data_IF_046873198616
#
_entry.id   IF_046873198616
#
_cell.length_a   1.000
_cell.length_b   1.000
_cell.length_c   1.000
_cell.angle_alpha   90.00
_cell.angle_beta   90.00
_cell.angle_gamma   90.00
#
_symmetry.space_group_name_H-M   'P 1'
#
loop_
_entity.id
_entity.type
_entity.pdbx_description
1 polymer ?
#
# COMPACT_ATOMS: atom_id res chain seq x y z
N UNK A 1 -14.75 -11.83 7.01
CA UNK A 1 -14.94 -11.47 8.01
C UNK A 1 -15.20 -9.77 7.74
N UNK A 2 -15.31 -9.05 7.15
CA UNK A 2 -16.03 -7.40 7.36
C UNK A 2 -17.17 -7.84 7.75
N UNK A 3 -18.06 -8.34 8.78
CA UNK A 3 -19.10 -8.04 9.37
C UNK A 3 -18.88 -8.33 10.48
N UNK A 4 -17.76 -8.77 11.09
CA UNK A 4 -17.45 -9.19 12.59
C UNK A 4 -16.86 -7.60 13.49
N UNK A 5 -17.00 -7.16 14.75
CA UNK A 5 -15.82 -7.00 15.00
C UNK A 5 -14.83 -6.64 15.24
N UNK A 6 -13.75 -5.59 15.01
CA UNK A 6 -12.67 -5.17 15.12
C UNK A 6 -11.73 -6.00 15.98
N UNK A 7 -12.19 -6.17 17.33
CA UNK A 7 -11.52 -6.55 18.38
C UNK A 7 -11.40 -8.21 18.43
N UNK A 8 -12.70 -8.43 17.86
CA UNK A 8 -13.17 -10.26 17.14
C UNK A 8 -12.22 -10.79 16.10
N UNK A 9 -12.09 -9.61 15.03
CA UNK A 9 -11.26 -10.32 14.00
C UNK A 9 -9.73 -10.70 14.59
N UNK A 10 -9.20 -9.38 15.58
CA UNK A 10 -8.18 -9.65 15.84
C UNK A 10 -7.73 -10.39 16.62
N UNK A 11 -8.53 -11.21 18.09
CA UNK A 11 -8.32 -12.26 18.37
C UNK A 11 -8.33 -13.23 17.59
N UNK A 12 -9.76 -13.55 16.71
CA UNK A 12 -9.05 -14.73 15.73
C UNK A 12 -7.73 -14.86 14.96
N UNK A 13 -7.42 -13.48 14.64
CA UNK A 13 -6.47 -13.73 13.55
C UNK A 13 -5.27 -13.98 15.03
N UNK A 14 -4.97 -13.71 15.90
CA UNK A 14 -4.21 -14.06 16.62
C UNK A 14 -3.81 -15.84 16.97
N UNK A 15 -5.77 -16.43 17.10
CA UNK A 15 -5.67 -17.53 17.79
C UNK A 15 -5.31 -18.42 15.83
N UNK A 16 -5.98 -18.07 14.82
CA UNK A 16 -5.66 -19.49 13.68
C UNK A 16 -4.74 -18.41 12.77
N UNK A 17 -4.02 -17.86 13.30
CA UNK A 17 -2.97 -16.77 12.06
C UNK A 17 -2.94 -17.62 10.46
N UNK A 18 -2.68 -18.43 10.41
CA UNK A 18 -2.52 -19.33 9.00
C UNK A 18 -3.82 -19.37 8.22
N UNK A 19 -5.04 -18.93 8.83
CA UNK A 19 -6.37 -18.89 7.90
C UNK A 19 -6.53 -17.57 7.42
N UNK A 20 -5.66 -16.35 8.08
CA UNK A 20 -5.76 -14.98 7.85
C UNK A 20 -4.83 -14.56 7.09
N UNK A 21 -3.74 -15.17 6.82
CA UNK A 21 -3.29 -14.98 5.91
C UNK A 21 -3.37 -14.28 4.86
N UNK A 22 -2.97 -13.41 3.73
CA UNK A 22 -3.27 -12.73 3.00
C UNK A 22 -2.61 -14.06 1.68
N UNK A 23 -3.75 -14.19 0.74
CA UNK A 23 -3.09 -15.09 -0.16
C UNK A 23 -2.18 -14.79 -1.23
N UNK A 24 -1.52 -13.25 -1.33
CA UNK A 24 -0.64 -12.94 -1.90
C UNK A 24 -0.31 -11.76 -1.39
N UNK A 25 1.12 -11.61 -1.19
CA UNK A 25 1.81 -10.25 -0.44
C UNK A 25 3.46 -9.75 -1.17
N UNK A 26 3.12 -8.29 -1.65
CA UNK A 26 4.17 -7.71 -2.34
C UNK A 26 5.38 -7.22 -0.97
N UNK A 27 6.29 -7.80 -1.61
CA UNK A 27 7.91 -8.25 -1.01
C UNK A 27 8.25 -6.25 -1.92
N UNK A 28 8.63 -5.48 -1.22
CA UNK A 28 8.87 -4.31 -1.63
C UNK A 28 10.42 -3.82 -0.95
N UNK A 29 11.66 -4.58 -1.88
CA UNK A 29 12.82 -4.42 -1.42
C UNK A 29 13.26 -3.00 -1.45
N UNK A 30 14.26 -2.67 -0.53
CA UNK A 30 15.07 -1.30 -0.36
C UNK A 30 16.37 -1.84 -1.71
N UNK A 31 16.16 -0.77 -2.18
CA UNK A 31 17.41 -0.57 -3.17
C UNK A 31 18.93 -0.15 -2.51
N UNK A 32 20.18 -0.35 -3.56
CA UNK A 32 21.56 -0.13 -2.66
C UNK A 32 21.18 1.62 -2.31
N UNK A 33 21.89 1.79 -1.29
CA UNK A 33 21.84 3.30 -1.10
C UNK A 33 20.83 4.55 -0.87
N UNK A 34 19.92 3.12 -0.93
CA UNK A 34 18.66 3.99 -0.80
C UNK A 34 18.07 4.22 0.73
N UNK A 35 18.64 4.08 1.75
CA UNK A 35 18.44 3.47 3.20
C UNK A 35 17.34 4.88 3.41
N UNK A 36 17.73 6.20 2.93
CA UNK A 36 16.28 7.14 3.66
C UNK A 36 15.22 7.09 3.18
N UNK A 37 15.14 7.00 2.01
CA UNK A 37 14.25 6.86 1.20
C UNK A 37 13.07 5.48 1.60
N UNK A 38 13.62 4.63 1.64
CA UNK A 38 13.03 3.67 2.58
C UNK A 38 12.32 3.53 4.07
N UNK A 39 13.44 4.41 4.57
CA UNK A 39 12.62 5.14 6.07
C UNK A 39 11.92 5.24 6.54
N UNK A 40 11.84 7.06 5.19
CA UNK A 40 10.72 7.48 5.16
C UNK A 40 9.57 7.26 4.93
N UNK A 41 9.40 5.94 3.85
CA UNK A 41 8.37 5.47 3.03
C UNK A 41 7.87 4.41 4.34
N UNK A 42 8.48 4.02 5.16
CA UNK A 42 8.17 3.48 6.57
C UNK A 42 7.03 4.48 7.03
N UNK A 43 7.92 5.44 7.62
CA UNK A 43 7.31 5.89 8.17
C UNK A 43 5.83 6.56 7.75
N UNK A 44 6.22 6.88 6.33
CA UNK A 44 4.73 7.46 5.94
C UNK A 44 3.28 6.42 6.00
N UNK A 45 3.85 4.78 5.80
CA UNK A 45 3.06 4.16 6.17
C UNK A 45 2.41 3.76 7.55
N UNK A 46 2.97 4.49 8.28
CA UNK A 46 3.08 3.47 9.89
C UNK A 46 1.98 5.35 10.48
N UNK A 47 2.62 6.48 9.59
CA UNK A 47 1.62 7.45 9.85
C UNK A 47 -0.01 7.67 9.18
N UNK A 48 0.17 6.80 8.28
CA UNK A 48 -1.09 6.84 7.44
C UNK A 48 -1.89 5.61 7.52
N UNK A 49 -1.71 4.62 8.70
CA UNK A 49 -2.18 3.49 9.54
C UNK A 49 -3.72 3.76 8.93
N UNK A 50 -4.63 5.09 9.68
CA UNK A 50 -5.84 4.56 9.56
C UNK A 50 -6.45 4.73 7.62
N UNK A 51 -5.59 4.94 7.04
CA UNK A 51 -5.97 5.06 5.69
C UNK A 51 -5.92 3.56 4.66
N UNK A 52 -4.53 2.63 5.59
CA UNK A 52 -4.61 1.20 4.92
C UNK A 52 -5.78 0.44 4.90
N UNK A 53 -5.61 -0.09 3.59
CA UNK A 53 -6.44 -1.12 2.75
C UNK A 53 -7.87 -0.49 1.96
N UNK A 54 -7.88 0.92 2.01
CA UNK A 54 -9.03 1.95 1.67
C UNK A 54 -8.20 3.07 0.59
N UNK A 55 -6.86 3.95 1.38
CA UNK A 55 -6.32 4.38 -0.09
C UNK A 55 -4.75 4.08 -0.13
N UNK A 56 -4.06 3.56 0.75
CA UNK A 56 -2.86 3.06 0.58
C UNK A 56 -2.63 1.57 0.88
N UNK A 57 -2.23 0.70 0.82
CA UNK A 57 -1.70 -0.61 1.01
C UNK A 57 -1.82 -0.84 2.37
N UNK A 58 -2.28 -2.05 2.58
CA UNK A 58 -1.85 -2.35 4.13
C UNK A 58 -0.35 -2.45 4.30
N UNK A 59 0.64 -2.03 5.32
CA UNK A 59 1.97 -2.44 5.60
C UNK A 59 1.81 -3.48 6.54
N UNK A 60 2.44 -4.59 6.63
CA UNK A 60 2.23 -5.37 7.47
C UNK A 60 3.84 -5.69 8.36
N UNK A 61 5.04 -5.07 7.70
CA UNK A 61 6.14 -4.73 8.53
C UNK A 61 7.10 -5.29 7.78
N UNK A 62 8.48 -5.16 8.06
CA UNK A 62 9.71 -5.56 7.55
C UNK A 62 9.99 -6.24 7.69
N UNK A 63 11.21 -6.93 6.64
CA UNK A 63 11.85 -7.81 6.85
C UNK A 63 13.31 -8.07 6.34
N UNK A 64 14.51 -8.76 6.32
CA UNK A 64 15.43 -9.65 5.73
C UNK A 64 15.44 -10.17 4.48
N UNK A 65 15.29 -9.83 3.56
CA UNK A 65 15.80 -10.41 2.60
C UNK A 65 16.96 -10.65 1.56
N UNK A 66 17.12 -12.03 1.58
CA UNK A 66 18.29 -12.27 0.74
C UNK A 66 18.51 -12.87 -0.61
N UNK A 67 16.85 -13.01 -1.38
CA UNK A 67 16.89 -13.55 -2.47
C UNK A 67 18.10 -13.08 -3.76
N UNK A 68 18.87 -14.40 -3.57
CA UNK A 68 20.13 -14.22 -4.31
C UNK A 68 21.28 -13.55 -4.24
N UNK A 69 21.38 -12.76 -3.38
CA UNK A 69 22.63 -11.62 -2.89
C UNK A 69 23.58 -12.33 -1.94
N UNK A 70 24.75 -11.73 -1.73
CA UNK A 70 25.79 -12.33 -0.44
C UNK A 70 25.03 -12.16 0.52
N UNK A 71 24.60 -10.62 0.57
CA UNK A 71 24.09 -10.11 1.69
C UNK A 71 23.01 -9.73 2.04
N UNK A 72 22.08 -9.54 3.17
CA UNK A 72 19.77 -9.58 3.25
C UNK A 72 19.61 -8.05 3.28
N UNK A 73 19.18 -7.74 2.86
CA UNK A 73 18.46 -5.90 2.66
C UNK A 73 17.42 -6.15 3.00
N UNK A 74 16.39 -4.66 3.81
CA UNK A 74 15.70 -4.97 4.55
C UNK A 74 14.17 -4.64 2.97
N UNK A 75 13.07 -5.06 3.04
CA UNK A 75 12.18 -5.16 2.55
C UNK A 75 10.59 -4.79 3.00
N UNK A 76 9.72 -4.47 2.81
CA UNK A 76 8.17 -4.01 3.32
C UNK A 76 7.94 -5.31 3.02
N UNK A 77 7.21 -5.76 3.78
CA UNK A 77 5.36 -6.53 3.55
C UNK A 77 4.25 -6.04 3.44
N UNK A 78 3.73 -5.61 1.94
CA UNK A 78 2.84 -4.88 1.73
C UNK A 78 1.61 -5.61 0.99
N UNK A 79 0.09 -5.47 1.39
CA UNK A 79 -1.37 -5.98 0.64
C UNK A 79 -0.47 -6.06 -0.73
N UNK A 80 -0.78 -7.07 -1.79
CA UNK A 80 -1.30 -6.84 -2.76
C UNK A 80 -2.91 -6.41 -3.12
N UNK A 81 -2.51 -4.66 -4.00
CA UNK A 81 -3.61 -3.82 -4.74
C UNK A 81 -4.39 -3.98 -5.70
N UNK A 82 -3.66 -5.45 -6.53
CA UNK A 82 -4.17 -6.05 -7.77
C UNK A 82 -3.58 -5.28 -8.74
N UNK A 83 -3.69 -5.63 -10.31
CA UNK A 83 -2.96 -5.55 -11.32
C UNK A 83 -3.08 -3.96 -12.23
N UNK A 84 -4.16 -3.10 -11.79
CA UNK A 84 -4.58 -2.32 -12.76
C UNK A 84 -4.20 -1.11 -12.42
N UNK A 85 -2.34 -0.82 -12.53
CA UNK A 85 -2.27 0.67 -12.24
C UNK A 85 -3.12 1.27 -13.52
N UNK A 86 -2.94 2.74 -13.19
CA UNK A 86 -3.80 3.80 -13.93
C UNK A 86 -2.93 3.83 -15.30
N UNK A 87 -1.74 3.58 -15.32
CA UNK A 87 -0.91 3.91 -16.30
C UNK A 87 -0.56 2.39 -17.49
N UNK A 88 -1.62 1.38 -17.13
CA UNK A 88 -1.86 0.30 -17.38
C UNK A 88 -2.68 0.25 -18.48
N UNK A 89 -2.54 -0.68 -20.42
CA UNK A 89 -3.40 -0.85 -20.87
C UNK A 89 -4.44 -1.64 -20.36
N UNK A 90 -4.81 -1.78 -19.49
CA UNK A 90 -6.01 -2.83 -18.92
C UNK A 90 -6.53 -1.62 -18.33
N UNK A 91 -6.20 -0.89 -17.44
CA UNK A 91 -7.08 0.39 -17.30
C UNK A 91 -8.23 0.60 -17.93
N UNK A 92 -9.53 0.74 -16.86
CA UNK A 92 -10.95 0.97 -17.61
C UNK A 92 -11.08 1.89 -18.16
N UNK A 93 -11.77 2.47 -19.27
CA UNK A 93 -12.10 3.83 -20.10
C UNK A 93 -13.23 4.42 -18.70
N UNK A 94 -12.45 5.34 -17.98
CA UNK A 94 -12.82 6.39 -17.04
C UNK A 94 -13.36 7.71 -17.37
N UNK A 95 -14.20 8.63 -17.34
CA UNK A 95 -14.43 9.57 -17.23
C UNK A 95 -13.24 10.66 -16.81
N UNK A 96 -12.56 11.59 -17.29
CA UNK A 96 -11.76 12.19 -16.77
C UNK A 96 -12.63 12.76 -15.18
N UNK A 97 -13.35 13.47 -15.32
CA UNK A 97 -14.23 14.48 -13.98
C UNK A 97 -13.86 13.63 -12.86
N UNK A 98 -14.73 11.87 -13.33
CA UNK A 98 -14.68 10.80 -12.18
C UNK A 98 -13.04 10.50 -11.51
N UNK A 99 -12.32 10.04 -12.81
CA UNK A 99 -10.64 9.97 -12.19
C UNK A 99 -10.68 11.03 -11.23
N UNK A 100 -10.25 12.31 -11.79
CA UNK A 100 -10.12 13.63 -11.26
C UNK A 100 -10.19 13.48 -9.55
N UNK A 101 -11.92 13.68 -9.84
CA UNK A 101 -12.51 13.48 -7.77
C UNK A 101 -11.76 12.28 -7.61
N UNK A 102 -11.45 11.43 -8.14
CA UNK A 102 -11.10 9.51 -7.05
C UNK A 102 -9.90 10.35 -7.04
N UNK A 103 -9.17 10.92 -7.54
CA UNK A 103 -7.47 11.22 -7.73
C UNK A 103 -7.30 12.46 -6.16
N UNK A 104 -8.02 13.39 -6.35
CA UNK A 104 -8.48 14.52 -4.93
C UNK A 104 -8.89 13.92 -4.20
N UNK A 105 -10.03 12.93 -4.01
CA UNK A 105 -10.52 12.10 -2.87
C UNK A 105 -9.30 11.35 -2.07
N UNK A 106 -8.18 11.03 -2.93
CA UNK A 106 -7.12 10.25 -2.48
C UNK A 106 -6.21 10.69 -1.67
N UNK A 107 -5.81 11.49 -2.82
CA UNK A 107 -4.80 13.35 -2.13
C UNK A 107 -5.15 13.52 -0.90
N UNK A 108 -6.41 14.23 -0.79
CA UNK A 108 -7.18 14.73 0.72
C UNK A 108 -6.52 13.98 1.56
N UNK A 109 -7.00 12.74 1.38
CA UNK A 109 -7.43 11.98 2.36
C UNK A 109 -6.00 11.68 2.94
N UNK A 110 -4.85 11.77 2.69
CA UNK A 110 -3.53 11.66 2.76
C UNK A 110 -2.73 13.16 3.62
N UNK A 111 -3.07 14.04 3.01
CA UNK A 111 -2.63 15.12 3.09
C UNK A 111 -3.20 15.73 4.34
N UNK A 112 -4.87 15.36 5.13
CA UNK A 112 -5.19 15.20 6.63
C UNK A 112 -4.14 14.57 7.46
N UNK A 113 -3.34 14.03 7.36
CA UNK A 113 -2.14 13.30 8.03
C UNK A 113 -1.07 14.06 8.28
N UNK A 114 -0.86 15.27 7.15
CA UNK A 114 0.50 16.05 7.12
C UNK A 114 1.38 15.61 6.05
N UNK A 115 1.10 14.47 5.17
CA UNK A 115 2.20 14.49 4.35
C UNK A 115 1.82 14.95 3.05
N UNK A 116 2.82 15.22 2.10
CA UNK A 116 2.40 15.70 0.88
C UNK A 116 3.07 14.55 -0.08
N UNK A 117 2.54 14.26 -0.75
CA UNK A 117 2.98 12.95 -1.86
C UNK A 117 3.56 13.78 -2.73
N UNK A 118 4.85 13.73 -3.01
CA UNK A 118 6.18 14.10 -3.98
C UNK A 118 5.56 13.69 -4.95
N UNK A 119 5.72 12.29 -5.52
CA UNK A 119 5.47 11.53 -6.01
C UNK A 119 4.21 11.09 -6.99
N UNK A 120 3.16 12.25 -7.55
CA UNK A 120 2.34 12.40 -8.23
C UNK A 120 2.08 11.36 -9.24
N UNK A 121 3.13 11.22 -9.86
CA UNK A 121 2.86 9.46 -11.20
C UNK A 121 1.83 8.86 -10.87
N UNK A 122 0.98 8.84 -12.19
CA UNK A 122 -0.49 7.95 -12.11
C UNK A 122 0.36 6.36 -12.36
N UNK A 123 1.45 6.11 -12.31
CA UNK A 123 1.79 4.29 -12.02
C UNK A 123 1.80 4.35 -10.32
N UNK A 124 1.84 5.51 -9.70
CA UNK A 124 1.82 4.91 -8.22
C UNK A 124 0.27 5.30 -7.48
N UNK A 125 -0.38 5.10 -8.90
CA UNK A 125 -2.23 5.25 -8.57
C UNK A 125 -2.75 3.92 -8.84
N UNK A 126 -3.58 3.06 -8.22
CA UNK A 126 -3.91 1.48 -8.53
C UNK A 126 -5.54 2.01 -8.81
N UNK A 127 -6.05 1.20 -9.69
CA UNK A 127 -7.74 1.61 -9.22
C UNK A 127 -8.36 0.12 -8.86
N UNK A 128 -8.91 0.26 -7.45
CA UNK A 128 -9.02 -0.86 -6.64
C UNK A 128 -10.55 -0.91 -6.29
N UNK A 129 -11.46 -1.50 -6.95
CA UNK A 129 -12.92 -1.62 -6.14
C UNK A 129 -13.42 -0.35 -6.35
N UNK A 130 -13.48 0.77 -7.52
CA UNK A 130 -13.87 2.14 -7.71
C UNK A 130 -12.76 3.15 -6.76
N UNK A 131 -11.80 2.57 -6.56
CA UNK A 131 -11.02 3.61 -5.27
C UNK A 131 -9.84 3.47 -5.77
N UNK A 132 -8.94 4.72 -5.61
CA UNK A 132 -7.65 5.09 -6.00
C UNK A 132 -6.83 4.68 -4.79
N UNK A 133 -6.01 3.52 -4.45
CA UNK A 133 -5.43 3.31 -3.90
C UNK A 133 -3.75 3.83 -3.97
N UNK A 134 -3.09 4.39 -3.71
CA UNK A 134 -1.96 5.19 -3.99
C UNK A 134 -0.56 3.81 -3.11
N UNK A 135 0.31 3.92 -4.05
CA UNK A 135 1.49 3.44 -3.85
C UNK A 135 2.24 4.29 -3.83
N UNK A 136 3.74 3.67 -3.58
CA UNK A 136 4.83 4.37 -3.39
C UNK A 136 4.87 6.01 -2.38
N UNK A 137 5.31 5.08 -1.29
CA UNK A 137 4.76 6.65 -0.42
C UNK A 137 6.16 7.24 -0.07
N UNK A 138 6.99 7.80 -0.90
CA UNK A 138 8.55 8.04 -0.80
C UNK A 138 8.10 9.30 -0.82
#
# INVERSE_FOLDING_TARGET
IQILPRDLQLWLIERWPERFLPPTVILKRQKPRWRDEFDREVNAYRQLRPLQGDVIPYFYGQVLCRQGEASSRRAMILSDVGDVSLYGASCPRIDVHILTKLLEDAFLAIGKFGLCQVDTRLDNCHLFRDKIVVVDLE
#
